data_IF_264772930586
#
_entry.id   IF_264772930586
#
_cell.length_a   1.000
_cell.length_b   1.000
_cell.length_c   1.000
_cell.angle_alpha   90.00
_cell.angle_beta   90.00
_cell.angle_gamma   90.00
#
_symmetry.space_group_name_H-M   'P 1'
#
loop_
_entity.id
_entity.type
_entity.pdbx_description
1 polymer ?
#
# COMPACT_ATOMS: atom_id res chain seq x y z
N UNK A 1 13.91 -12.93 -13.13
CA UNK A 1 14.13 -11.56 -12.80
C UNK A 1 13.36 -10.71 -11.98
N UNK A 2 12.41 -10.15 -13.38
CA UNK A 2 11.06 -9.54 -13.27
C UNK A 2 10.11 -10.05 -12.00
N UNK A 3 9.60 -11.18 -12.27
CA UNK A 3 8.67 -11.51 -10.89
C UNK A 3 9.19 -11.15 -9.93
N UNK A 4 10.14 -10.86 -9.08
CA UNK A 4 10.78 -10.76 -8.09
C UNK A 4 10.74 -9.28 -7.75
N UNK A 5 11.27 -8.88 -8.99
CA UNK A 5 10.48 -7.04 -8.62
C UNK A 5 9.52 -6.46 -8.55
N UNK A 6 8.48 -7.45 -8.96
CA UNK A 6 7.59 -6.95 -9.13
C UNK A 6 6.83 -7.43 -7.89
N UNK A 7 6.82 -8.65 -7.45
CA UNK A 7 6.56 -9.19 -5.64
C UNK A 7 7.29 -7.92 -4.91
N UNK A 8 8.63 -7.65 -4.98
CA UNK A 8 8.88 -6.33 -3.40
C UNK A 8 8.07 -5.81 -3.92
N UNK A 9 8.02 -4.57 -5.05
CA UNK A 9 7.08 -3.55 -5.08
C UNK A 9 5.56 -3.11 -4.90
N UNK A 10 5.28 -4.27 -5.05
CA UNK A 10 3.79 -4.70 -4.41
C UNK A 10 4.03 -4.57 -2.82
N UNK A 11 4.72 -5.50 -1.95
CA UNK A 11 4.64 -5.66 -1.05
C UNK A 11 5.00 -4.64 -0.22
N UNK A 12 6.01 -3.71 -0.71
CA UNK A 12 6.11 -2.45 -0.46
C UNK A 12 5.55 -1.35 -0.67
N UNK A 13 4.39 -0.93 -1.15
CA UNK A 13 3.19 -0.43 -1.65
C UNK A 13 2.08 -1.02 -0.36
N UNK A 14 2.04 -2.28 -0.40
CA UNK A 14 1.13 -2.84 0.68
C UNK A 14 1.53 -1.90 1.85
N UNK A 15 2.52 -1.85 2.26
CA UNK A 15 2.84 -1.26 3.73
C UNK A 15 2.56 -0.03 3.64
N UNK A 16 3.27 0.99 2.68
CA UNK A 16 2.65 1.81 2.67
C UNK A 16 1.30 2.45 3.03
N UNK A 17 0.50 1.62 2.06
CA UNK A 17 -0.69 2.50 2.06
C UNK A 17 -1.49 1.92 3.95
N UNK A 18 -1.01 0.72 4.20
CA UNK A 18 -1.90 -0.08 5.45
C UNK A 18 -1.60 0.39 6.69
N UNK A 19 -2.55 0.70 7.53
CA UNK A 19 -1.71 1.16 8.88
C UNK A 19 -1.00 0.23 9.85
N UNK A 20 -0.40 0.54 10.57
CA UNK A 20 0.29 -0.23 11.91
C UNK A 20 -0.24 -0.60 12.71
N UNK A 21 -1.72 -0.06 12.81
CA UNK A 21 -2.92 -0.48 13.91
C UNK A 21 -3.96 -0.61 13.06
N UNK A 22 -4.14 -2.04 13.62
CA UNK A 22 -5.09 -3.11 12.58
C UNK A 22 -6.63 -2.55 12.99
N UNK A 23 -7.04 -1.73 14.33
CA UNK A 23 -7.79 -0.32 13.73
C UNK A 23 -8.20 0.02 12.98
N UNK A 24 -7.22 0.97 12.34
CA UNK A 24 -7.70 1.64 11.42
C UNK A 24 -6.92 0.88 9.84
N UNK A 25 -7.56 1.47 8.53
CA UNK A 25 -7.35 0.13 7.68
C UNK A 25 -6.32 1.13 6.72
N UNK A 26 -6.11 1.69 6.70
CA UNK A 26 -5.31 3.41 5.96
C UNK A 26 -4.09 3.77 7.13
N UNK A 27 -2.74 3.72 6.35
CA UNK A 27 -1.70 5.20 7.07
C UNK A 27 -2.87 6.93 7.00
N UNK A 28 -2.18 7.59 7.90
CA UNK A 28 -2.32 8.70 7.47
C UNK A 28 -2.29 9.61 6.61
N UNK A 29 -3.04 10.26 5.89
CA UNK A 29 -2.66 10.78 4.76
C UNK A 29 -2.93 9.65 3.15
N UNK A 30 -3.41 8.96 3.66
CA UNK A 30 -4.26 7.95 2.57
C UNK A 30 -5.45 8.20 2.30
N UNK A 31 -5.79 8.23 1.02
CA UNK A 31 -7.23 8.69 0.29
C UNK A 31 -8.11 6.99 0.51
N UNK A 32 -8.95 7.02 1.60
CA UNK A 32 -9.62 5.80 1.53
C UNK A 32 -10.19 5.63 0.02
N UNK A 33 -10.91 6.84 -0.54
CA UNK A 33 -11.45 6.38 -1.39
C UNK A 33 -10.83 6.02 -3.11
N UNK A 34 -9.12 6.34 -2.94
CA UNK A 34 -8.37 6.08 -3.56
C UNK A 34 -6.94 5.17 -3.30
N UNK A 35 -6.86 4.71 -2.68
CA UNK A 35 -6.07 4.56 -1.67
C UNK A 35 -4.50 4.06 -2.26
N UNK A 36 -4.44 3.53 -3.53
CA UNK A 36 -3.04 3.68 -4.58
C UNK A 36 -2.56 4.78 -5.62
N UNK A 37 -3.75 6.12 -5.54
CA UNK A 37 -3.56 7.12 -6.14
C UNK A 37 -3.42 6.37 -7.77
N UNK A 38 -4.59 5.51 -8.01
CA UNK A 38 -4.28 5.16 -9.85
C UNK A 38 -5.35 5.69 -10.65
N UNK A 39 -4.78 6.29 -11.61
CA UNK A 39 -5.63 6.71 -12.71
C UNK A 39 -6.01 6.24 -13.94
#
# INVERSE_FOLDING_TARGET
DTAKSLLSNWIGKVYQITNQDRSLPFMEGVDPDNPLDLR
#
